data_IF_421640922699
#
_entry.id   IF_421640922699
#
_cell.length_a   1.000
_cell.length_b   1.000
_cell.length_c   1.000
_cell.angle_alpha   90.00
_cell.angle_beta   90.00
_cell.angle_gamma   90.00
#
_symmetry.space_group_name_H-M   'P 1'
#
loop_
_entity.id
_entity.type
_entity.pdbx_description
1 polymer ?
#
# COMPACT_ATOMS: atom_id res chain seq x y z
N UNK A 1 12.55 -20.11 9.65
CA UNK A 1 12.12 -19.38 10.65
C UNK A 1 11.01 -20.25 11.47
N UNK A 2 11.41 -20.06 12.92
CA UNK A 2 10.35 -20.44 13.46
C UNK A 2 9.03 -20.21 14.04
N UNK A 3 8.04 -20.59 13.94
CA UNK A 3 6.47 -20.04 14.05
C UNK A 3 6.23 -21.15 15.50
N UNK A 4 5.13 -20.22 15.87
CA UNK A 4 4.57 -20.71 17.40
C UNK A 4 2.84 -20.48 17.40
N UNK A 5 2.33 -21.37 17.98
CA UNK A 5 0.79 -21.17 17.67
C UNK A 5 0.24 -20.39 18.87
N UNK A 6 -0.32 -19.65 18.25
CA UNK A 6 -1.27 -18.23 19.02
C UNK A 6 -2.70 -18.44 18.65
N UNK A 7 -3.60 -18.12 20.39
CA UNK A 7 -5.36 -19.05 19.96
C UNK A 7 -5.07 -17.68 20.68
N UNK A 8 -6.37 -16.66 19.71
CA UNK A 8 -7.29 -15.52 20.08
C UNK A 8 -8.24 -15.77 20.37
N UNK A 9 -9.47 -14.90 20.83
CA UNK A 9 -10.89 -14.74 20.73
C UNK A 9 -10.99 -13.37 19.83
N UNK A 10 -12.30 -13.90 18.69
CA UNK A 10 -12.61 -12.80 17.83
C UNK A 10 -14.39 -12.92 17.94
N UNK A 11 -14.76 -12.05 17.46
CA UNK A 11 -16.08 -12.38 17.26
C UNK A 11 -16.25 -13.41 16.35
N UNK A 12 -17.63 -13.89 15.90
CA UNK A 12 -17.99 -14.93 15.27
C UNK A 12 -18.02 -14.96 14.00
N UNK A 13 -18.85 -13.55 13.68
CA UNK A 13 -18.28 -13.11 12.15
C UNK A 13 -17.31 -12.10 11.68
N UNK A 14 -16.16 -11.89 12.54
CA UNK A 14 -14.96 -11.85 11.70
C UNK A 14 -13.94 -12.79 11.75
N UNK A 15 -14.46 -14.05 12.20
CA UNK A 15 -13.69 -15.55 11.87
C UNK A 15 -14.64 -15.87 10.20
N UNK A 16 -16.10 -15.50 10.30
CA UNK A 16 -16.48 -16.30 9.05
C UNK A 16 -16.39 -15.36 7.93
N UNK A 17 -15.89 -14.11 7.96
CA UNK A 17 -15.81 -13.05 6.79
C UNK A 17 -14.44 -13.39 6.82
N UNK A 18 -13.21 -13.69 7.98
CA UNK A 18 -11.56 -13.81 7.19
C UNK A 18 -11.36 -15.06 6.46
N UNK A 19 -12.39 -15.98 6.85
CA UNK A 19 -12.21 -17.48 6.61
C UNK A 19 -13.22 -17.36 4.75
N UNK A 20 -14.03 -16.89 4.72
CA UNK A 20 -14.28 -16.41 3.03
C UNK A 20 -13.87 -16.01 2.56
N UNK A 21 -13.12 -14.50 3.06
CA UNK A 21 -11.78 -13.96 2.05
C UNK A 21 -11.00 -14.85 1.69
N UNK A 22 -10.34 -15.30 2.78
CA UNK A 22 -9.41 -16.38 2.04
C UNK A 22 -9.44 -17.48 1.35
N UNK A 23 -10.65 -17.99 1.49
CA UNK A 23 -11.22 -18.89 0.24
C UNK A 23 -11.17 -18.38 -0.39
N UNK A 24 -11.64 -16.67 -0.70
CA UNK A 24 -12.56 -16.08 -2.21
C UNK A 24 -11.17 -16.16 -2.97
N UNK A 25 -9.59 -16.08 -2.07
CA UNK A 25 -8.41 -15.13 -2.46
C UNK A 25 -7.57 -16.30 -2.55
N UNK A 26 -7.91 -17.62 -2.90
CA UNK A 26 -7.08 -18.76 -2.65
C UNK A 26 -5.70 -18.71 -1.74
N UNK A 27 -5.97 -17.97 -1.01
CA UNK A 27 -4.79 -17.87 0.63
C UNK A 27 -5.46 -19.03 2.13
N UNK A 28 -4.31 -19.24 2.62
CA UNK A 28 -4.63 -19.95 3.95
C UNK A 28 -5.48 -18.33 4.99
N UNK A 29 -6.32 -18.59 6.09
CA UNK A 29 -5.45 -17.72 7.24
C UNK A 29 -4.55 -17.30 7.77
N UNK A 30 -3.74 -18.25 7.93
CA UNK A 30 -2.18 -17.95 8.48
C UNK A 30 -1.51 -16.64 7.52
N UNK A 31 -1.70 -17.35 6.05
CA UNK A 31 -1.32 -16.37 4.85
C UNK A 31 -1.62 -15.15 4.98
N UNK A 32 -3.29 -14.89 5.37
CA UNK A 32 -3.81 -13.76 5.49
C UNK A 32 -3.57 -12.96 6.99
N UNK A 33 -3.18 -13.45 7.96
CA UNK A 33 -2.38 -12.73 8.81
C UNK A 33 -0.79 -12.59 8.87
N UNK A 34 -0.27 -13.00 8.48
CA UNK A 34 1.43 -13.04 8.43
C UNK A 34 1.34 -11.95 7.40
N UNK A 35 0.60 -11.91 6.16
CA UNK A 35 0.46 -10.24 5.25
C UNK A 35 0.29 -9.25 6.02
N UNK A 36 -0.82 -9.32 6.64
CA UNK A 36 -1.26 -8.46 7.86
C UNK A 36 0.02 -7.65 8.33
N UNK A 37 0.72 -8.74 9.47
CA UNK A 37 1.28 -8.00 10.43
C UNK A 37 2.69 -7.82 9.66
N UNK A 38 3.28 -8.07 8.38
CA UNK A 38 4.37 -7.76 7.39
C UNK A 38 3.88 -6.25 7.53
N UNK A 39 2.14 -5.98 6.97
CA UNK A 39 2.18 -4.49 6.37
C UNK A 39 1.99 -3.49 7.32
N UNK A 40 1.75 -3.89 8.44
CA UNK A 40 1.87 -3.57 9.87
C UNK A 40 3.56 -3.09 10.42
N UNK A 41 4.40 -4.18 10.07
CA UNK A 41 5.87 -3.64 10.25
C UNK A 41 6.39 -2.90 9.88
N UNK A 42 6.01 -2.44 8.29
CA UNK A 42 6.44 -1.68 7.53
C UNK A 42 6.02 -0.68 7.88
N UNK A 43 5.29 0.07 8.63
CA UNK A 43 4.41 0.67 9.34
C UNK A 43 4.18 2.06 8.06
N UNK A 44 3.71 3.19 8.36
CA UNK A 44 3.87 4.02 6.79
C UNK A 44 4.91 4.42 6.13
N UNK A 45 5.93 3.77 6.79
CA UNK A 45 6.97 3.94 6.26
C UNK A 45 7.38 3.37 4.45
N UNK A 46 6.50 4.13 3.71
CA UNK A 46 6.31 3.56 2.13
C UNK A 46 5.84 4.83 1.66
N UNK A 47 6.32 5.84 0.73
CA UNK A 47 5.71 6.16 -0.05
C UNK A 47 5.12 5.60 -0.67
N UNK A 48 4.15 6.36 -1.62
CA UNK A 48 3.71 5.59 -3.03
C UNK A 48 4.77 5.02 -3.74
N UNK A 49 4.64 3.86 -4.38
CA UNK A 49 5.64 3.09 -4.98
C UNK A 49 5.84 3.97 -6.21
N UNK A 50 6.95 4.02 -6.94
CA UNK A 50 7.54 5.32 -7.24
C UNK A 50 7.08 5.51 -8.62
N UNK A 51 6.87 3.88 -9.09
CA UNK A 51 5.70 3.77 -10.51
C UNK A 51 4.82 4.72 -10.18
N UNK A 52 3.79 4.00 -9.53
CA UNK A 52 2.53 4.24 -8.58
C UNK A 52 2.65 6.23 -8.77
N UNK A 53 3.61 6.38 -8.00
CA UNK A 53 3.83 8.43 -8.49
C UNK A 53 4.30 8.89 -9.35
N UNK A 54 4.69 7.95 -10.07
CA UNK A 54 5.31 8.48 -11.93
C UNK A 54 3.21 8.50 -12.64
N UNK A 55 2.38 7.66 -12.24
CA UNK A 55 0.99 7.57 -13.23
C UNK A 55 0.31 8.31 -12.05
N UNK A 56 0.65 8.78 -11.08
CA UNK A 56 -0.71 9.46 -10.37
C UNK A 56 -1.09 11.03 -10.08
N UNK A 57 -0.18 11.35 -11.30
CA UNK A 57 0.02 13.14 -11.81
C UNK A 57 0.79 14.25 -10.04
N UNK A 58 1.14 13.37 -9.25
CA UNK A 58 1.22 14.03 -8.49
C UNK A 58 2.83 14.69 -8.14
N UNK A 59 2.41 15.83 -8.29
CA UNK A 59 3.70 16.33 -8.23
C UNK A 59 4.80 16.80 -6.77
N UNK A 60 6.09 16.12 -7.04
CA UNK A 60 6.84 16.65 -5.83
C UNK A 60 6.96 17.91 -5.11
N UNK A 61 6.81 17.76 -4.04
CA UNK A 61 6.77 19.08 -3.30
C UNK A 61 8.08 20.36 -3.43
N UNK A 62 9.24 19.35 -3.33
CA UNK A 62 10.57 19.79 -4.07
C UNK A 62 10.27 20.88 -5.01
N UNK A 63 9.38 20.69 -5.93
CA UNK A 63 9.97 21.17 -7.45
C UNK A 63 8.59 22.58 -7.28
N UNK A 64 9.83 23.59 -7.49
CA UNK A 64 8.84 24.67 -8.00
C UNK A 64 8.07 24.83 -9.34
N UNK A 65 7.02 24.45 -9.03
CA UNK A 65 6.01 24.44 -10.12
C UNK A 65 5.58 25.84 -11.04
N UNK A 66 5.73 27.07 -10.40
CA UNK A 66 5.79 28.13 -10.81
C UNK A 66 6.59 28.20 -11.97
N UNK A 67 8.34 27.92 -11.31
CA UNK A 67 9.01 27.83 -12.49
C UNK A 67 9.25 27.30 -13.64
N UNK A 68 9.30 25.99 -13.36
CA UNK A 68 9.26 25.00 -14.78
C UNK A 68 8.29 25.02 -15.27
N UNK A 69 6.72 25.19 -15.18
CA UNK A 69 5.58 26.04 -16.10
C UNK A 69 6.54 27.20 -16.72
N UNK A 70 6.66 27.90 -16.25
CA UNK A 70 7.25 29.21 -17.10
C UNK A 70 8.42 29.49 -18.30
N UNK A 71 9.18 28.15 -17.85
CA UNK A 71 10.08 27.71 -18.77
C UNK A 71 9.61 26.92 -19.90
N UNK A 72 8.70 25.63 -19.47
CA UNK A 72 7.94 24.93 -20.62
C UNK A 72 7.00 26.22 -21.77
N UNK A 73 6.46 27.12 -21.65
CA UNK A 73 5.39 27.86 -22.07
C UNK A 73 6.88 28.50 -22.83
N UNK A 74 7.69 29.16 -21.99
CA UNK A 74 8.57 29.61 -23.21
C UNK A 74 9.27 29.16 -24.47
N UNK A 75 9.91 27.77 -23.76
CA UNK A 75 10.03 26.81 -25.02
C UNK A 75 9.37 26.31 -26.04
N UNK A 76 8.14 26.32 -25.51
CA UNK A 76 6.63 25.79 -26.54
C UNK A 76 6.48 26.97 -27.56
N UNK A 77 6.47 28.31 -27.11
CA UNK A 77 6.20 29.42 -27.82
C UNK A 77 7.33 30.30 -28.45
N UNK A 78 8.92 29.19 -28.57
CA UNK A 78 9.88 29.76 -29.38
C UNK A 78 9.47 28.98 -30.67
#
# INVERSE_FOLDING_TARGET
MATRKLTIRLPEEDIEFAKKYASKHGITMTELIDRYLKQLRRGPEGGIHPDILRFSGIVPEEIDTSKEYHEAMKDKHQ
#
